data_IF_764316389406
#
_entry.id   IF_764316389406
#
_cell.length_a   1.000
_cell.length_b   1.000
_cell.length_c   1.000
_cell.angle_alpha   90.00
_cell.angle_beta   90.00
_cell.angle_gamma   90.00
#
_symmetry.space_group_name_H-M   'P 1'
#
loop_
_entity.id
_entity.type
_entity.pdbx_description
1 polymer ?
#
# COMPACT_ATOMS: atom_id res chain seq x y z
N UNK A 1 -16.44 -2.44 -15.64
CA UNK A 1 -17.55 -2.77 -14.98
C UNK A 1 -16.86 -2.77 -13.48
N UNK A 2 -17.01 -4.06 -12.93
CA UNK A 2 -16.72 -4.41 -11.88
C UNK A 2 -15.74 -4.32 -11.05
N UNK A 3 -14.47 -3.97 -12.09
CA UNK A 3 -13.09 -3.71 -10.92
C UNK A 3 -13.13 -1.79 -11.15
N UNK A 4 -13.54 -1.30 -11.79
CA UNK A 4 -13.87 0.59 -11.61
C UNK A 4 -15.11 0.92 -10.12
N UNK A 5 -15.88 -0.27 -10.35
CA UNK A 5 -16.39 0.30 -8.85
C UNK A 5 -15.65 0.23 -7.41
N UNK A 6 -15.10 -1.08 -7.96
CA UNK A 6 -13.77 -1.25 -6.29
C UNK A 6 -12.52 -0.09 -6.16
N UNK A 7 -12.05 0.53 -7.43
CA UNK A 7 -11.27 1.20 -7.39
C UNK A 7 -11.71 2.86 -6.58
N UNK A 8 -12.68 3.39 -6.77
CA UNK A 8 -13.31 4.26 -6.58
C UNK A 8 -13.17 4.50 -4.73
N UNK A 9 -13.81 3.70 -4.09
CA UNK A 9 -13.37 3.59 -2.53
C UNK A 9 -11.96 3.62 -2.27
N UNK A 10 -11.34 2.88 -2.59
CA UNK A 10 -9.99 2.72 -2.14
C UNK A 10 -9.14 4.17 -2.45
N UNK A 11 -9.32 4.72 -4.22
CA UNK A 11 -9.24 6.43 -4.55
C UNK A 11 -9.69 7.15 -3.16
N UNK A 12 -10.80 7.31 -2.81
CA UNK A 12 -11.12 7.97 -1.63
C UNK A 12 -10.17 8.11 -0.16
N UNK A 13 -10.15 6.36 -0.24
CA UNK A 13 -9.47 6.18 0.88
C UNK A 13 -7.69 6.37 0.78
N UNK A 14 -7.38 6.19 0.12
CA UNK A 14 -5.86 7.03 -0.48
C UNK A 14 -6.34 8.49 -0.33
N UNK A 15 -6.63 9.13 -0.99
CA UNK A 15 -6.91 11.09 -1.04
C UNK A 15 -7.12 11.29 0.66
N UNK A 16 -7.75 10.43 1.40
CA UNK A 16 -7.75 10.61 3.23
C UNK A 16 -6.45 10.04 3.87
N UNK A 17 -5.63 9.28 3.54
CA UNK A 17 -4.04 9.40 4.03
C UNK A 17 -2.96 9.12 3.26
N UNK A 18 -2.42 10.42 3.83
CA UNK A 18 -1.00 10.38 3.20
C UNK A 18 0.15 9.11 3.53
N UNK A 19 -0.47 8.33 4.50
CA UNK A 19 0.48 7.17 5.23
C UNK A 19 0.49 6.56 3.93
N UNK A 20 -0.88 5.86 3.54
CA UNK A 20 -1.04 4.69 2.49
C UNK A 20 -0.81 5.20 1.00
N UNK A 21 -0.85 6.41 0.38
CA UNK A 21 -0.88 6.96 -0.54
C UNK A 21 0.90 7.37 -0.39
N UNK A 22 1.84 7.33 0.03
CA UNK A 22 3.03 7.22 0.19
C UNK A 22 3.69 5.96 -0.14
N UNK A 23 3.17 5.01 0.84
CA UNK A 23 4.00 3.68 0.82
C UNK A 23 3.65 3.15 -0.95
N UNK A 24 2.05 3.53 -1.77
CA UNK A 24 1.61 2.51 -2.43
C UNK A 24 2.52 3.44 -3.75
N UNK A 25 2.57 4.79 -3.63
CA UNK A 25 3.69 5.61 -4.91
C UNK A 25 4.55 4.67 -4.50
N UNK A 26 5.61 5.03 -3.05
CA UNK A 26 6.87 4.28 -3.12
C UNK A 26 6.98 2.97 -3.83
N UNK A 27 6.45 1.75 -3.64
CA UNK A 27 6.00 0.42 -3.94
C UNK A 27 6.09 0.28 -5.85
N UNK A 28 5.02 1.24 -5.93
CA UNK A 28 4.70 1.62 -7.45
C UNK A 28 6.15 1.69 -8.36
N UNK A 29 6.93 3.21 -7.79
CA UNK A 29 7.96 3.21 -8.09
C UNK A 29 9.42 1.98 -8.10
N UNK A 30 9.19 1.41 -7.31
CA UNK A 30 10.38 0.38 -7.20
C UNK A 30 9.69 -1.15 -8.00
N UNK A 31 8.34 -1.02 -8.26
CA UNK A 31 7.37 -2.18 -9.14
C UNK A 31 8.54 -2.79 -10.56
N UNK A 32 9.01 -4.49 -10.05
CA UNK A 32 7.93 -5.49 -9.87
C UNK A 32 8.81 -5.63 -8.08
N UNK A 33 9.87 -5.16 -7.44
CA UNK A 33 10.69 -5.21 -6.52
C UNK A 33 9.64 -4.91 -4.89
N UNK A 34 9.96 -5.65 -4.36
CA UNK A 34 9.47 -5.96 -2.94
C UNK A 34 10.56 -5.09 -1.68
N UNK A 35 10.04 -4.69 -0.71
CA UNK A 35 10.90 -3.71 0.23
C UNK A 35 10.10 -4.09 1.73
N UNK A 36 11.21 -4.11 2.58
CA UNK A 36 10.47 -4.26 3.61
C UNK A 36 10.70 -2.75 4.66
N UNK A 37 9.47 -3.09 5.69
CA UNK A 37 9.02 -1.78 6.09
C UNK A 37 10.23 -0.48 6.64
N UNK A 38 10.96 -0.71 7.02
CA UNK A 38 12.08 -0.12 7.42
C UNK A 38 12.62 0.88 6.24
N UNK A 39 12.73 0.31 5.56
CA UNK A 39 13.52 0.50 3.86
C UNK A 39 12.25 1.55 3.52
N UNK A 40 10.83 1.08 3.61
CA UNK A 40 9.75 2.31 3.23
C UNK A 40 10.24 3.43 3.50
N UNK A 41 9.93 3.03 5.46
CA UNK A 41 10.35 4.55 6.28
C UNK A 41 11.21 5.32 5.50
N UNK A 42 12.11 5.27 5.60
CA UNK A 42 13.33 6.04 4.80
C UNK A 42 13.53 6.34 3.80
N UNK A 43 12.64 6.14 2.87
CA UNK A 43 12.36 6.29 1.50
C UNK A 43 11.18 7.53 1.56
N UNK A 44 10.19 7.38 2.62
CA UNK A 44 9.14 8.28 2.17
C UNK A 44 9.30 9.29 3.14
N UNK A 45 10.44 8.89 4.57
CA UNK A 45 10.36 10.17 5.30
C UNK A 45 9.11 9.66 6.26
N UNK A 46 8.34 8.45 6.40
CA UNK A 46 7.16 8.42 7.15
C UNK A 46 7.52 7.20 8.40
N UNK A 47 7.11 7.57 9.88
CA UNK A 47 7.36 6.71 10.78
C UNK A 47 7.24 5.37 10.78
N UNK A 48 7.98 4.13 10.98
CA UNK A 48 7.62 2.72 10.86
C UNK A 48 6.67 1.98 11.82
N UNK A 49 6.10 2.39 12.36
CA UNK A 49 4.79 2.44 12.97
C UNK A 49 3.46 2.75 12.04
N UNK A 50 3.94 3.98 11.59
CA UNK A 50 2.36 4.37 10.35
C UNK A 50 2.65 3.52 9.02
N UNK A 51 3.66 2.94 8.94
CA UNK A 51 4.42 2.50 7.43
C UNK A 51 3.42 1.11 7.80
N UNK A 52 3.67 0.17 8.94
CA UNK A 52 2.83 -1.07 9.29
C UNK A 52 1.99 -1.12 9.26
N UNK A 53 1.05 0.37 10.19
CA UNK A 53 -0.11 0.54 9.84
C UNK A 53 -0.88 0.61 8.66
N UNK A 54 -0.44 1.35 7.88
CA UNK A 54 -1.10 1.64 6.19
C UNK A 54 -0.70 -0.13 5.56
N UNK A 55 0.04 -0.41 5.54
CA UNK A 55 0.41 -1.70 5.25
C UNK A 55 -0.63 -3.14 5.36
N UNK A 56 -0.67 -3.03 6.76
CA UNK A 56 -1.66 -4.35 7.23
C UNK A 56 -2.46 -4.05 8.32
N UNK A 57 -2.27 -2.91 9.28
CA UNK A 57 -3.62 -2.74 10.07
C UNK A 57 -2.78 -2.82 11.25
N UNK A 58 -2.92 -2.11 12.46
CA UNK A 58 -3.07 -2.36 14.18
C UNK A 58 -3.64 -1.91 14.57
N UNK A 59 -4.29 -2.48 15.18
CA UNK A 59 -5.54 -2.88 16.47
C UNK A 59 -6.00 -1.74 17.46
N UNK A 60 -5.43 -0.70 17.14
CA UNK A 60 -6.38 0.91 18.34
C UNK A 60 -6.33 2.11 16.75
N UNK A 61 -5.33 2.38 16.05
CA UNK A 61 -5.43 3.42 14.94
C UNK A 61 -5.16 2.77 13.90
N UNK A 62 -4.75 1.63 13.39
CA UNK A 62 -5.25 1.48 11.55
C UNK A 62 -5.85 0.01 11.92
N UNK A 63 -7.44 0.48 11.13
CA UNK A 63 -8.38 -0.53 10.71
C UNK A 63 -7.93 -1.71 9.81
N UNK A 64 -7.41 -2.78 10.33
CA UNK A 64 -6.91 -3.44 9.70
C UNK A 64 -8.22 -3.96 7.91
N UNK A 65 -9.38 -3.85 8.27
CA UNK A 65 -10.29 -4.47 6.99
C UNK A 65 -9.98 -2.69 5.72
N UNK A 66 -9.36 -1.32 6.29
CA UNK A 66 -8.51 -0.68 5.14
C UNK A 66 -7.49 -0.46 5.22
N UNK A 67 -7.09 -1.45 5.46
CA UNK A 67 -5.21 -1.78 5.16
C UNK A 67 -5.00 -1.41 3.59
N UNK A 68 -3.96 -1.42 3.32
CA UNK A 68 -3.33 -1.89 1.84
C UNK A 68 -3.34 -3.35 1.88
N UNK A 69 -2.97 -4.39 2.44
CA UNK A 69 -2.58 -5.93 2.13
C UNK A 69 -4.27 -6.51 2.27
N UNK A 70 -5.26 -5.95 3.04
CA UNK A 70 -6.50 -6.07 3.17
C UNK A 70 -7.21 -5.63 1.79
N UNK A 71 -7.16 -5.35 1.45
CA UNK A 71 -7.78 -4.30 0.21
C UNK A 71 -6.75 -4.51 -0.75
N UNK A 72 -6.05 -5.66 -1.17
CA UNK A 72 -5.27 -6.70 -2.12
C UNK A 72 -4.71 -5.48 -3.04
N UNK A 73 -4.05 -4.33 -2.19
CA UNK A 73 -3.32 -3.32 -3.17
C UNK A 73 -1.77 -3.95 -3.09
N UNK A 74 -1.38 -4.40 -2.29
CA UNK A 74 -0.20 -5.39 -1.93
C UNK A 74 0.17 -6.65 -1.64
N UNK A 75 1.15 -7.41 -1.89
CA UNK A 75 1.15 -8.37 -1.26
C UNK A 75 2.35 -8.40 -0.25
N UNK A 76 2.15 -9.34 0.55
CA UNK A 76 3.50 -9.55 1.75
C UNK A 76 4.21 -11.04 1.12
N UNK A 77 5.27 -10.38 1.56
CA UNK A 77 6.48 -11.65 1.32
C UNK A 77 7.00 -12.21 2.39
N UNK A 78 6.96 -13.21 3.21
CA UNK A 78 8.10 -14.02 3.67
C UNK A 78 9.35 -14.44 2.77
N UNK A 79 10.50 -14.02 3.64
CA UNK A 79 11.97 -14.26 3.47
C UNK A 79 12.96 -14.35 4.53
N UNK A 80 13.08 -15.80 4.54
CA UNK A 80 13.34 -15.74 6.49
C UNK A 80 12.90 -15.38 7.13
N UNK A 81 13.70 -14.46 8.29
CA UNK A 81 13.04 -14.31 9.44
C UNK A 81 12.13 -12.58 8.93
N UNK A 82 12.13 -11.96 7.96
CA UNK A 82 11.39 -10.80 7.05
C UNK A 82 10.51 -10.85 6.75
N UNK A 83 9.66 -9.76 6.57
CA UNK A 83 8.68 -9.24 5.95
C UNK A 83 9.05 -8.62 5.14
N UNK A 84 8.52 -8.56 4.06
CA UNK A 84 8.51 -7.43 2.55
C UNK A 84 7.12 -7.42 1.87
N UNK A 85 6.80 -6.40 1.61
CA UNK A 85 5.68 -6.07 0.57
C UNK A 85 6.16 -5.20 -0.69
N UNK A 86 5.19 -5.73 -1.27
CA UNK A 86 5.28 -5.40 -2.81
C UNK A 86 4.11 -4.82 -3.30
N UNK A 87 3.99 -3.95 -4.48
CA UNK A 87 2.66 -3.94 -5.53
C UNK A 87 2.07 -4.97 -5.82
N UNK A 88 0.84 -5.22 -5.60
CA UNK A 88 0.04 -6.20 -6.38
C UNK A 88 0.12 -5.68 -7.97
N UNK A 89 -0.42 -6.36 -9.19
CA UNK A 89 -0.73 -6.17 -10.00
C UNK A 89 -1.82 -5.08 -9.96
N UNK A 90 -3.12 -5.42 -9.13
CA UNK A 90 -4.74 -4.49 -9.09
C UNK A 90 -4.00 -2.94 -8.27
N UNK A 91 -2.88 -3.09 -7.78
CA UNK A 91 -2.52 -1.84 -6.81
C UNK A 91 -1.63 -1.25 -8.13
N UNK A 92 -0.98 -1.81 -8.79
CA UNK A 92 -0.71 -1.35 -10.38
C UNK A 92 -1.71 -0.40 -11.14
N UNK A 93 -2.79 -1.23 -11.18
CA UNK A 93 -3.76 -0.98 -12.49
C UNK A 93 -4.82 0.33 -11.91
N UNK A 94 -4.38 0.21 -10.34
CA UNK A 94 -5.20 1.45 -9.15
C UNK A 94 -4.23 2.57 -9.68
N UNK A 95 -3.05 2.28 -9.46
CA UNK A 95 -2.55 3.92 -9.61
C UNK A 95 -2.39 4.50 -11.14
N UNK A 96 -2.05 3.18 -12.54
CA UNK A 96 -2.14 3.49 -13.62
C UNK A 96 -3.36 4.45 -14.20
N UNK A 97 -4.57 3.85 -13.33
CA UNK A 97 -6.03 4.62 -14.05
C UNK A 97 -5.91 5.98 -13.27
N UNK A 98 -4.99 6.21 -12.56
CA UNK A 98 -4.86 7.71 -11.31
C UNK A 98 -4.66 8.83 -12.55
N UNK A 99 -3.35 8.33 -13.47
CA UNK A 99 -2.29 8.80 -14.32
C UNK A 99 -3.12 9.02 -15.63
N UNK A 100 -4.44 8.11 -16.15
CA UNK A 100 -5.12 8.57 -17.09
C UNK A 100 -5.83 9.75 -17.20
N UNK A 101 -5.69 10.25 -15.91
CA UNK A 101 -6.95 11.54 -16.02
C UNK A 101 -6.09 13.36 -15.61
#
# INVERSE_FOLDING_TARGET
MSEEVGFEEIIRALRRSRVRTEIIMYLYKIYPRASYPAEIARNTGIDSTNILGGLRGMSSRFDESSSLLSQGMVEKLELGDATYYRLSERGKALVESLQKV
#
